data_IF_863027163039
#
_entry.id   IF_863027163039
#
_cell.length_a   1.000
_cell.length_b   1.000
_cell.length_c   1.000
_cell.angle_alpha   90.00
_cell.angle_beta   90.00
_cell.angle_gamma   90.00
#
_symmetry.space_group_name_H-M   'P 1'
#
loop_
_entity.id
_entity.type
_entity.pdbx_description
1 polymer ?
#
# COMPACT_ATOMS: atom_id res chain seq x y z
N UNK A 1 14.09 -3.76 2.29
CA UNK A 1 12.30 -4.07 2.94
C UNK A 1 11.99 -5.40 2.83
N UNK A 2 11.12 -5.50 3.17
CA UNK A 2 10.53 -7.09 3.03
C UNK A 2 9.72 -7.66 2.28
N UNK A 3 9.63 -9.02 2.28
CA UNK A 3 9.58 -9.65 1.13
C UNK A 3 7.91 -9.48 0.21
N UNK A 4 7.30 -8.97 1.47
CA UNK A 4 5.76 -8.88 1.28
C UNK A 4 6.28 -7.62 0.07
N UNK A 5 6.51 -6.50 0.51
CA UNK A 5 6.80 -5.08 -0.16
C UNK A 5 7.20 -5.06 -1.26
N UNK A 6 8.34 -6.06 -1.30
CA UNK A 6 9.00 -6.55 -2.66
C UNK A 6 8.22 -6.83 -4.01
N UNK A 7 7.31 -7.88 -3.55
CA UNK A 7 6.51 -8.60 -4.08
C UNK A 7 5.74 -7.94 -4.29
N UNK A 8 4.88 -6.65 -3.79
CA UNK A 8 4.03 -5.82 -3.96
C UNK A 8 4.42 -4.89 -4.98
N UNK A 9 5.58 -4.52 -4.70
CA UNK A 9 6.17 -3.53 -5.70
C UNK A 9 6.14 -4.02 -7.39
N UNK A 10 6.64 -5.09 -7.22
CA UNK A 10 6.97 -6.07 -8.74
C UNK A 10 5.29 -5.64 -9.10
N UNK A 11 4.29 -6.43 -8.51
CA UNK A 11 2.95 -6.78 -9.20
C UNK A 11 2.82 -5.31 -9.61
N UNK A 12 3.11 -4.24 -8.85
CA UNK A 12 2.45 -2.72 -8.94
C UNK A 12 3.55 -2.12 -10.34
N UNK A 13 4.28 -3.15 -10.98
CA UNK A 13 5.17 -2.33 -12.20
C UNK A 13 6.26 -1.52 -11.38
N UNK A 14 6.31 -1.38 -9.73
CA UNK A 14 7.52 -0.19 -9.75
C UNK A 14 6.12 1.27 -9.44
N UNK A 15 4.82 1.18 -9.65
CA UNK A 15 3.93 2.01 -9.51
C UNK A 15 3.11 2.09 -8.48
N UNK A 16 3.29 3.34 -7.67
CA UNK A 16 2.08 3.71 -6.72
C UNK A 16 0.85 3.32 -7.16
N UNK A 17 0.22 2.51 -6.01
CA UNK A 17 -1.48 2.16 -5.87
C UNK A 17 -1.64 3.27 -5.75
N UNK A 18 -2.09 4.16 -5.48
CA UNK A 18 -2.71 4.97 -5.02
C UNK A 18 -3.08 6.06 -6.13
N UNK A 19 -2.03 6.43 -6.49
CA UNK A 19 -1.61 7.65 -7.07
C UNK A 19 -1.12 7.72 -8.95
N UNK A 20 -0.63 6.20 -9.24
CA UNK A 20 -0.26 5.47 -10.20
C UNK A 20 1.00 6.35 -10.37
N UNK A 21 1.98 6.99 -9.90
CA UNK A 21 2.97 7.54 -9.86
C UNK A 21 4.54 6.97 -9.62
N UNK A 22 4.71 6.66 -10.07
CA UNK A 22 6.42 5.84 -10.47
C UNK A 22 7.11 5.73 -8.83
N UNK A 23 7.23 4.95 -8.03
CA UNK A 23 8.49 4.99 -7.13
C UNK A 23 9.93 5.59 -7.60
N UNK A 24 10.73 6.11 -7.48
CA UNK A 24 11.75 6.49 -7.60
C UNK A 24 12.47 6.17 -6.30
N UNK A 25 11.94 6.31 -4.78
CA UNK A 25 13.20 5.98 -3.77
C UNK A 25 12.29 5.00 -3.09
N UNK A 26 13.01 3.92 -3.00
CA UNK A 26 12.40 2.46 -2.12
C UNK A 26 11.71 3.21 -0.78
N UNK A 27 13.05 4.35 -0.36
CA UNK A 27 13.09 4.83 1.01
C UNK A 27 11.15 5.42 1.01
N UNK A 28 10.98 5.83 0.07
CA UNK A 28 9.58 6.77 0.00
C UNK A 28 8.37 5.71 -0.03
N UNK A 29 8.45 4.28 0.48
CA UNK A 29 7.66 3.54 0.19
C UNK A 29 6.65 2.59 1.60
N UNK A 30 5.87 3.20 1.73
CA UNK A 30 5.13 2.38 2.75
C UNK A 30 4.08 1.40 2.62
N UNK A 31 3.36 0.63 3.94
CA UNK A 31 2.21 -0.20 3.32
C UNK A 31 1.13 0.52 3.31
N UNK A 32 -0.02 -0.17 2.37
CA UNK A 32 -1.31 0.89 2.75
C UNK A 32 -2.34 -0.64 3.10
N UNK A 33 -3.16 -0.24 3.76
CA UNK A 33 -4.29 -1.19 3.94
C UNK A 33 -5.08 -0.70 2.96
N UNK A 34 -5.49 -1.34 2.17
CA UNK A 34 -6.66 -1.08 0.97
C UNK A 34 -8.07 -0.82 2.16
N UNK A 35 -8.59 -1.56 2.94
CA UNK A 35 -9.41 -1.75 3.65
C UNK A 35 -9.17 -1.58 4.90
N UNK A 36 -9.56 -0.71 5.91
CA UNK A 36 -9.05 -0.42 7.11
C UNK A 36 -9.76 -1.44 8.14
N UNK A 37 -10.86 -2.41 7.95
CA UNK A 37 -11.73 -3.50 8.31
C UNK A 37 -11.08 -4.74 8.14
N UNK A 38 -10.08 -4.74 7.05
CA UNK A 38 -9.61 -6.33 6.60
C UNK A 38 -10.93 -6.18 5.12
N UNK A 39 -10.82 -7.55 4.18
CA UNK A 39 -11.68 -8.01 3.32
C UNK A 39 -12.34 -8.41 3.81
N UNK A 40 -13.20 -8.76 4.79
CA UNK A 40 -14.71 -8.80 5.04
C UNK A 40 -14.25 -10.41 6.10
N UNK A 41 -15.18 -11.28 6.56
CA UNK A 41 -14.93 -11.88 7.90
C UNK A 41 -13.66 -12.61 7.77
N UNK A 42 -13.45 -13.26 6.88
CA UNK A 42 -12.20 -14.22 7.53
C UNK A 42 -10.87 -13.85 7.43
N UNK A 43 -10.80 -12.44 7.03
CA UNK A 43 -9.28 -11.89 6.16
C UNK A 43 -8.99 -10.87 7.53
N UNK A 44 -8.01 -10.30 7.77
CA UNK A 44 -7.19 -9.56 8.84
C UNK A 44 -6.94 -8.49 8.29
N UNK A 45 -6.56 -7.09 8.41
CA UNK A 45 -6.69 -6.01 8.02
C UNK A 45 -5.27 -5.87 6.96
N UNK A 46 -4.23 -6.74 7.81
CA UNK A 46 -2.96 -6.79 7.69
C UNK A 46 -2.92 -8.41 7.02
N UNK A 47 -3.87 -8.64 6.08
CA UNK A 47 -3.64 -9.88 5.28
C UNK A 47 -2.75 -9.15 3.73
N UNK A 48 -2.14 -10.00 3.40
CA UNK A 48 -1.43 -9.87 2.51
C UNK A 48 -2.17 -9.43 0.93
N UNK A 49 -3.37 -9.78 0.53
CA UNK A 49 -4.18 -9.38 -0.39
C UNK A 49 -5.14 -7.68 0.05
N UNK A 50 -4.61 -7.69 1.61
CA UNK A 50 -5.45 -6.75 1.65
C UNK A 50 -4.14 -5.15 1.75
N UNK A 51 -2.69 -5.49 1.21
CA UNK A 51 -1.55 -4.57 1.39
C UNK A 51 -1.23 -4.20 0.14
N UNK A 52 -0.91 -2.79 -0.15
CA UNK A 52 -0.67 -2.35 -1.31
C UNK A 52 0.30 -1.72 -0.75
N UNK A 53 1.94 -1.29 -1.66
CA UNK A 53 2.43 -0.43 -1.82
C UNK A 53 2.31 1.19 -2.55
N UNK A 54 2.83 1.91 -1.40
CA UNK A 54 2.36 3.78 -1.84
C UNK A 54 3.04 4.41 -1.57
N UNK A 55 3.43 5.71 -2.06
CA UNK A 55 4.26 6.31 -1.37
C UNK A 55 3.92 6.98 0.30
N UNK A 56 4.55 7.59 0.90
CA UNK A 56 3.86 7.75 2.47
C UNK A 56 3.35 8.86 2.34
N UNK A 57 3.54 9.85 1.61
CA UNK A 57 2.46 11.09 1.03
C UNK A 57 1.32 10.76 0.62
N UNK A 58 0.98 9.73 0.40
CA UNK A 58 -0.11 9.24 -0.81
C UNK A 58 -0.85 8.70 0.41
N UNK A 59 -0.35 8.24 1.17
CA UNK A 59 -1.02 7.27 2.42
C UNK A 59 -1.27 8.52 3.32
N UNK A 60 -0.80 9.55 3.50
CA UNK A 60 -1.17 10.09 4.15
C UNK A 60 -2.08 11.16 3.73
N UNK A 61 -2.47 11.35 2.49
CA UNK A 61 -3.58 11.70 1.75
C UNK A 61 -4.63 11.44 1.41
N UNK A 62 -4.33 9.76 2.14
CA UNK A 62 -5.46 9.16 2.21
C UNK A 62 -6.27 9.33 3.60
N UNK A 63 -5.25 8.96 4.21
CA UNK A 63 -6.16 8.57 6.32
C UNK A 63 -6.48 10.32 5.77
N UNK A 64 -5.76 11.57 5.31
CA UNK A 64 -6.47 12.70 6.21
C UNK A 64 -7.89 12.58 5.12
N UNK A 65 -8.06 12.02 3.65
CA UNK A 65 -9.55 12.34 3.55
C UNK A 65 -10.64 11.67 3.84
N UNK A 66 -10.42 10.53 4.71
CA UNK A 66 -10.93 9.85 5.83
C UNK A 66 -11.49 10.86 6.60
N UNK A 67 -11.17 11.74 6.82
CA UNK A 67 -11.52 12.80 7.98
C UNK A 67 -10.83 11.85 9.69
#
# INVERSE_FOLDING_TARGET
>A
MGKLMDRKIATQNGICALYKERFTDYGDIVPDHISPRGMGGAWRDDHPDNIQAVHWWCNGEKGSSRG
#
